data_IF_834737038834
#
_entry.id   IF_834737038834
#
_cell.length_a   1.000
_cell.length_b   1.000
_cell.length_c   1.000
_cell.angle_alpha   90.00
_cell.angle_beta   90.00
_cell.angle_gamma   90.00
#
_symmetry.space_group_name_H-M   'P 1'
#
loop_
_entity.id
_entity.type
_entity.pdbx_description
1 polymer ?
#
# COMPACT_ATOMS: atom_id res chain seq x y z
N UNK A 1 -3.86 -0.40 27.10
CA UNK A 1 -3.99 0.34 25.97
C UNK A 1 -2.78 -0.52 25.44
N UNK A 2 -2.41 -1.51 24.85
CA UNK A 2 -1.14 -2.24 24.19
C UNK A 2 -0.73 -1.94 22.85
N UNK A 3 0.27 -1.78 22.69
CA UNK A 3 0.91 -1.31 20.99
C UNK A 3 1.65 -3.11 20.94
N UNK A 4 1.08 -3.29 19.33
CA UNK A 4 1.24 -4.19 18.74
C UNK A 4 1.95 -4.23 17.23
N UNK A 5 2.45 -5.04 16.92
CA UNK A 5 3.33 -4.95 15.86
C UNK A 5 3.09 -6.14 14.66
N UNK A 6 2.81 -5.95 13.26
CA UNK A 6 2.45 -6.85 12.55
C UNK A 6 3.13 -6.74 11.24
N UNK A 7 3.63 -7.84 10.68
CA UNK A 7 4.92 -7.34 9.68
C UNK A 7 4.21 -7.98 8.64
N UNK A 8 5.21 -7.44 7.51
CA UNK A 8 4.17 -7.78 5.87
C UNK A 8 4.86 -9.43 5.53
N UNK A 9 5.29 -9.66 6.50
CA UNK A 9 5.63 -11.41 5.75
C UNK A 9 4.63 -12.42 4.99
N UNK A 10 3.52 -12.20 5.50
CA UNK A 10 2.14 -12.69 5.05
C UNK A 10 1.52 -11.86 4.08
N UNK A 11 0.82 -11.55 3.06
CA UNK A 11 -0.40 -10.94 2.63
C UNK A 11 -1.01 -11.39 2.15
N UNK A 12 -2.65 -10.87 2.33
CA UNK A 12 -3.99 -11.62 1.17
C UNK A 12 -4.02 -10.44 0.32
N UNK A 13 -5.33 -10.54 -0.09
CA UNK A 13 -5.30 -9.32 -1.40
C UNK A 13 -6.90 -9.56 -2.15
N UNK A 14 -7.82 -9.97 -0.64
CA UNK A 14 -9.05 -10.37 -0.83
C UNK A 14 -9.80 -9.58 0.43
N UNK A 15 -11.31 -9.26 0.65
CA UNK A 15 -11.73 -8.85 2.14
C UNK A 15 -12.68 -9.72 1.76
N UNK A 16 -12.06 -10.97 2.62
CA UNK A 16 -12.75 -12.36 2.79
C UNK A 16 -12.58 -12.74 4.11
N UNK A 17 -13.86 -12.96 5.18
CA UNK A 17 -13.83 -13.49 6.23
C UNK A 17 -13.85 -14.41 7.16
N UNK A 18 -13.22 -15.28 5.81
CA UNK A 18 -12.42 -17.06 6.17
C UNK A 18 -11.04 -17.30 6.21
N UNK A 19 -10.48 -15.67 5.65
CA UNK A 19 -8.85 -15.91 6.40
C UNK A 19 -8.94 -15.55 7.71
N UNK A 20 -8.10 -16.45 8.48
CA UNK A 20 -7.69 -16.54 10.16
C UNK A 20 -7.00 -14.97 10.56
N UNK A 21 -7.51 -14.54 11.28
CA UNK A 21 -6.48 -13.17 11.80
C UNK A 21 -5.16 -13.48 12.25
N UNK A 22 -4.62 -12.94 11.87
CA UNK A 22 -2.63 -13.02 12.53
C UNK A 22 -2.60 -11.91 13.03
N UNK A 23 -3.23 -11.80 13.73
CA UNK A 23 -3.30 -10.92 15.46
C UNK A 23 -4.58 -10.75 15.66
N UNK A 24 -4.82 -10.81 17.05
CA UNK A 24 -6.16 -10.39 17.95
C UNK A 24 -5.66 -9.53 19.29
N UNK A 25 -6.53 -8.23 19.04
CA UNK A 25 -6.09 -7.24 19.64
C UNK A 25 -7.30 -6.59 20.67
N UNK A 26 -7.54 -5.94 21.64
CA UNK A 26 -8.37 -5.54 21.74
C UNK A 26 -8.76 -3.97 21.74
N UNK A 27 -10.42 -3.25 21.86
CA UNK A 27 -10.45 -2.44 21.38
C UNK A 27 -9.37 -1.24 22.58
N UNK A 28 -8.93 -0.20 21.64
CA UNK A 28 -8.48 0.63 22.53
C UNK A 28 -6.95 0.56 21.84
N UNK A 29 -6.40 -0.59 21.41
CA UNK A 29 -5.15 -1.05 21.22
C UNK A 29 -4.29 0.08 20.19
N UNK A 30 -3.38 -0.21 19.85
CA UNK A 30 -2.57 0.62 18.81
C UNK A 30 -1.99 -0.51 18.13
N UNK A 31 -1.79 -0.37 17.01
CA UNK A 31 -0.75 -1.31 16.16
C UNK A 31 0.16 -0.54 15.03
N UNK A 32 1.34 -1.16 14.66
CA UNK A 32 2.49 -0.58 14.05
C UNK A 32 2.19 -1.97 12.67
N UNK A 33 1.83 -1.26 11.99
CA UNK A 33 2.40 -2.33 10.47
C UNK A 33 2.88 -2.04 9.68
N UNK A 34 3.51 -2.89 9.47
CA UNK A 34 5.28 -2.94 8.24
C UNK A 34 3.95 -3.27 6.77
N UNK A 35 3.82 -2.78 5.83
CA UNK A 35 3.31 -3.07 4.62
C UNK A 35 4.33 -2.79 3.24
N UNK A 36 3.67 -4.29 2.49
CA UNK A 36 4.70 -3.66 1.10
C UNK A 36 4.19 -2.66 0.27
N UNK A 37 4.80 -2.08 -0.63
CA UNK A 37 4.03 -1.48 -1.70
C UNK A 37 3.33 -1.68 -2.68
N UNK A 38 1.93 -1.12 -3.52
CA UNK A 38 1.20 -1.17 -3.92
C UNK A 38 1.51 -2.45 -5.41
N UNK A 39 2.74 -2.44 -5.61
CA UNK A 39 3.43 -3.37 -6.97
C UNK A 39 3.87 -4.61 -6.16
N UNK A 40 3.75 -5.19 -4.75
CA UNK A 40 4.10 -5.97 -3.95
C UNK A 40 5.67 -6.41 -4.85
N UNK A 41 6.72 -5.38 -4.19
CA UNK A 41 7.99 -5.59 -4.82
C UNK A 41 8.12 -5.64 -6.10
N UNK A 42 7.24 -5.69 -6.87
CA UNK A 42 7.49 -5.72 -8.93
C UNK A 42 8.49 -4.60 -9.52
N UNK A 43 8.37 -3.30 -9.14
CA UNK A 43 9.47 -2.89 -9.35
C UNK A 43 10.42 -2.18 -8.06
N UNK A 44 11.56 -2.50 -8.29
CA UNK A 44 12.89 -1.51 -7.91
C UNK A 44 13.40 -0.47 -8.40
N UNK A 45 14.59 0.07 -7.39
CA UNK A 45 15.00 1.21 -8.07
C UNK A 45 15.48 1.06 -9.64
N UNK A 46 16.40 0.03 -9.90
CA UNK A 46 16.73 -0.61 -11.52
C UNK A 46 16.00 -0.46 -12.13
N UNK A 47 14.57 -0.44 -11.95
CA UNK A 47 13.14 -1.07 -13.04
C UNK A 47 13.58 0.54 -13.91
N UNK A 48 12.82 0.51 -14.94
CA UNK A 48 12.98 0.97 -16.25
C UNK A 48 10.90 1.17 -16.72
N UNK A 49 11.02 2.19 -17.38
CA UNK A 49 9.87 2.37 -18.47
C UNK A 49 9.60 1.13 -19.53
N UNK A 50 10.57 0.69 -19.37
CA UNK A 50 9.87 -1.03 -20.17
C UNK A 50 9.71 -2.19 -19.27
N UNK A 51 10.02 -2.27 -17.85
CA UNK A 51 9.81 -2.98 -17.00
C UNK A 51 8.05 -3.14 -16.85
N UNK A 52 7.30 -1.57 -16.90
CA UNK A 52 5.96 -1.32 -16.80
C UNK A 52 5.10 -1.99 -17.70
N UNK A 53 5.49 -2.39 -18.83
CA UNK A 53 4.95 -3.54 -19.60
C UNK A 53 5.18 -4.97 -19.95
N UNK A 54 6.49 -4.63 -19.70
CA UNK A 54 7.58 -6.12 -19.91
C UNK A 54 7.00 -7.25 -19.27
N UNK A 55 6.18 -7.72 -18.00
CA UNK A 55 5.79 -8.69 -17.25
C UNK A 55 4.27 -8.54 -16.67
N UNK A 56 3.91 -9.59 -16.75
CA UNK A 56 2.33 -10.33 -16.31
C UNK A 56 1.66 -9.70 -15.65
N UNK A 57 0.38 -10.43 -14.77
CA UNK A 57 -0.55 -9.78 -14.37
C UNK A 57 0.18 -9.40 -13.15
N UNK A 58 -0.28 -7.95 -12.83
CA UNK A 58 0.12 -7.24 -11.38
C UNK A 58 -1.12 -7.24 -10.94
N UNK A 59 -0.70 -8.71 -9.93
CA UNK A 59 -1.89 -9.04 -8.05
C UNK A 59 -1.74 -8.00 -7.59
N UNK A 60 -0.77 -7.10 -7.26
CA UNK A 60 -1.09 -5.54 -6.52
C UNK A 60 -1.57 -5.87 -5.11
N UNK A 61 -1.60 -4.73 -4.80
CA UNK A 61 -2.34 -4.16 -3.42
C UNK A 61 -2.09 -5.56 -2.26
N UNK A 62 -1.29 -5.87 -2.06
CA UNK A 62 -1.02 -6.47 -0.93
C UNK A 62 -1.53 -6.08 0.44
N UNK A 63 -2.39 -6.95 1.17
CA UNK A 63 -2.76 -6.13 2.45
C UNK A 63 -2.19 -6.90 3.72
N UNK A 64 -1.67 -6.18 4.71
CA UNK A 64 -1.14 -7.03 6.15
C UNK A 64 -2.42 -6.93 6.87
N UNK A 65 -2.37 -8.03 7.15
CA UNK A 65 -3.91 -8.12 8.26
C UNK A 65 -4.19 -9.89 7.98
N UNK A 66 -5.38 -10.17 8.39
CA UNK A 66 -6.47 -9.20 9.12
C UNK A 66 -6.13 -9.23 10.46
N UNK A 67 -6.71 -7.93 10.97
CA UNK A 67 -6.71 -7.72 12.49
C UNK A 67 -7.52 -7.93 12.96
N UNK A 68 -7.95 -9.31 14.37
CA UNK A 68 -9.48 -9.10 14.71
C UNK A 68 -9.63 -8.43 15.96
N UNK A 69 -10.53 -7.53 16.49
CA UNK A 69 -11.41 -7.00 17.44
C UNK A 69 -11.58 -7.36 18.13
N UNK A 70 -11.30 -8.14 19.80
CA UNK A 70 -12.31 -8.20 20.16
C UNK A 70 -13.24 -7.85 20.52
N UNK A 71 -14.73 -8.77 20.63
CA UNK A 71 -16.09 -8.16 20.84
C UNK A 71 -16.53 -7.03 19.43
N UNK A 72 -15.80 -7.03 18.17
CA UNK A 72 -16.61 -6.59 17.61
C UNK A 72 -17.19 -7.19 16.45
N UNK A 73 -18.46 -7.22 15.96
CA UNK A 73 -19.76 -7.79 15.21
C UNK A 73 -19.98 -7.32 14.58
N UNK A 74 -21.01 -8.23 13.42
CA UNK A 74 -21.64 -7.32 12.17
C UNK A 74 -22.44 -6.10 12.56
N UNK A 75 -22.82 -5.50 12.04
CA UNK A 75 -23.37 -3.99 12.67
C UNK A 75 -23.06 -3.12 13.45
N UNK A 76 -21.56 -3.52 13.67
CA UNK A 76 -20.89 -2.43 14.53
C UNK A 76 -20.25 -1.60 13.82
N UNK A 77 -19.30 -0.21 14.10
CA UNK A 77 -18.94 0.37 13.59
C UNK A 77 -17.04 0.40 14.37
N UNK A 78 -16.31 0.51 13.15
CA UNK A 78 -14.94 0.57 13.78
C UNK A 78 -14.51 1.99 13.44
N UNK A 79 -13.94 2.54 14.60
CA UNK A 79 -13.07 3.93 14.12
C UNK A 79 -11.59 3.23 14.55
N UNK A 80 -11.03 4.16 12.96
CA UNK A 80 -10.21 3.64 12.76
C UNK A 80 -9.07 4.62 13.20
N UNK A 81 -8.47 5.54 14.18
CA UNK A 81 -7.37 6.48 14.19
C UNK A 81 -5.70 6.08 13.32
N UNK A 82 -5.49 6.81 12.46
CA UNK A 82 -4.22 6.42 11.97
C UNK A 82 -3.45 7.62 12.73
N UNK A 83 -2.81 7.25 13.39
CA UNK A 83 -2.12 8.36 14.22
C UNK A 83 -0.40 8.80 13.17
N UNK A 84 0.10 7.54 12.67
CA UNK A 84 1.22 8.12 11.96
C UNK A 84 1.44 7.37 10.23
N UNK A 85 1.88 7.78 9.47
CA UNK A 85 2.94 6.94 8.24
C UNK A 85 3.71 7.49 8.01
N UNK A 86 4.74 6.76 7.79
CA UNK A 86 5.79 6.34 7.14
C UNK A 86 6.46 5.39 6.20
N UNK A 87 6.98 6.03 4.63
CA UNK A 87 7.93 5.16 3.64
C UNK A 87 8.90 3.99 4.67
N UNK A 88 8.66 3.52 4.38
CA UNK A 88 9.35 2.26 4.95
C UNK A 88 10.91 2.25 4.23
N UNK A 89 10.70 2.26 3.03
CA UNK A 89 11.29 2.78 1.99
C UNK A 89 12.03 4.31 1.84
N UNK A 90 13.61 4.11 1.70
CA UNK A 90 13.85 5.22 0.68
C UNK A 90 13.48 5.93 -0.27
N UNK A 91 12.60 5.20 -1.38
CA UNK A 91 12.45 5.32 -2.41
C UNK A 91 10.76 5.06 -2.56
N UNK A 92 10.04 5.66 -3.89
CA UNK A 92 8.80 4.84 -4.32
C UNK A 92 8.65 4.81 -5.74
N UNK A 93 7.26 4.68 -6.79
CA UNK A 93 7.88 4.75 -8.06
C UNK A 93 5.79 5.55 -8.20
N UNK A 94 6.03 5.81 -9.71
CA UNK A 94 4.96 6.25 -10.40
C UNK A 94 5.09 5.67 -11.85
N UNK A 95 3.62 4.89 -11.99
CA UNK A 95 3.32 4.31 -13.46
C UNK A 95 2.92 4.67 -14.20
N UNK A 96 3.04 5.12 -15.47
CA UNK A 96 1.70 5.32 -16.69
C UNK A 96 1.70 4.00 -17.42
N UNK A 97 1.04 3.45 -17.25
CA UNK A 97 1.08 2.37 -18.39
C UNK A 97 -0.26 3.00 -19.26
N UNK A 98 0.10 2.76 -20.46
CA UNK A 98 -0.76 3.42 -22.16
C UNK A 98 -2.22 2.20 -21.39
N UNK A 99 -3.13 2.72 -22.22
CA UNK A 99 -4.56 2.83 -21.69
C UNK A 99 -5.13 2.32 -20.38
N UNK A 100 -4.90 2.23 -19.10
CA UNK A 100 -4.66 2.57 -17.98
C UNK A 100 -4.84 3.80 -17.14
N UNK A 101 -5.71 3.98 -16.43
CA UNK A 101 -6.02 5.76 -15.47
C UNK A 101 -6.68 6.53 -16.36
N UNK A 102 -6.90 7.73 -16.15
CA UNK A 102 -7.76 8.86 -16.67
C UNK A 102 -7.08 9.37 -17.85
N UNK A 103 -5.52 9.03 -18.57
CA UNK A 103 -5.06 9.90 -18.99
C UNK A 103 -5.56 9.19 -20.90
N UNK A 104 -5.60 9.68 -21.80
CA UNK A 104 -5.81 9.09 -23.13
C UNK A 104 -4.89 8.58 -23.50
N UNK A 105 -4.86 7.43 -24.23
CA UNK A 105 -4.17 6.14 -24.66
C UNK A 105 -3.58 6.97 -26.10
N UNK A 106 -4.41 7.12 -26.59
CA UNK A 106 -3.58 8.17 -27.58
C UNK A 106 -2.54 9.63 -27.56
N UNK A 107 -2.37 10.09 -26.24
CA UNK A 107 -1.53 11.26 -25.81
C UNK A 107 -0.26 10.49 -25.69
N UNK A 108 -0.86 9.19 -24.29
CA UNK A 108 0.11 8.88 -23.25
C UNK A 108 0.03 7.21 -24.33
N UNK A 109 0.94 6.79 -25.65
CA UNK A 109 0.92 5.53 -25.95
C UNK A 109 2.30 4.91 -25.70
N UNK A 110 3.01 5.70 -24.70
CA UNK A 110 4.63 5.02 -24.22
C UNK A 110 4.51 5.12 -22.87
N UNK A 111 5.02 3.63 -22.35
CA UNK A 111 4.88 3.66 -20.57
C UNK A 111 5.63 4.54 -20.20
N UNK A 112 5.27 4.78 -19.14
CA UNK A 112 6.48 5.96 -18.34
C UNK A 112 6.61 5.02 -17.08
N UNK A 113 7.88 5.30 -16.21
CA UNK A 113 8.52 5.00 -14.98
C UNK A 113 8.97 5.73 -14.38
N UNK A 114 9.12 6.58 -13.13
CA UNK A 114 9.38 7.44 -12.38
C UNK A 114 10.11 6.64 -11.20
N UNK A 115 11.24 6.75 -10.77
CA UNK A 115 11.29 6.24 -9.51
C UNK A 115 12.07 7.25 -8.76
N UNK A 116 11.15 7.44 -7.23
CA UNK A 116 11.31 8.61 -6.39
C UNK A 116 12.28 8.63 -5.64
N UNK A 117 13.61 9.46 -4.78
CA UNK A 117 14.18 8.90 -4.13
C UNK A 117 13.60 10.12 -2.82
N UNK A 118 13.45 9.07 -2.08
CA UNK A 118 12.18 9.92 -0.27
C UNK A 118 13.67 9.39 0.87
N UNK A 119 14.89 9.59 0.34
CA UNK A 119 16.00 8.87 1.39
C UNK A 119 15.96 10.27 2.44
N UNK A 120 15.87 11.35 2.11
CA UNK A 120 15.51 12.65 3.01
C UNK A 120 14.44 12.78 3.78
N UNK A 121 13.17 11.60 3.86
CA UNK A 121 12.24 11.57 5.04
C UNK A 121 11.45 12.62 5.02
N UNK A 122 11.30 13.97 4.02
CA UNK A 122 10.81 14.83 3.72
C UNK A 122 9.48 15.22 2.28
N UNK A 123 10.96 14.31 1.37
CA UNK A 123 10.06 15.29 0.03
C UNK A 123 10.63 13.87 -0.88
N UNK A 124 9.82 13.63 -1.69
CA UNK A 124 9.63 12.97 -2.77
C UNK A 124 10.57 13.45 -4.18
N UNK A 125 11.51 12.87 -4.43
CA UNK A 125 12.46 14.42 -5.37
C UNK A 125 12.18 13.08 -6.83
N UNK A 126 12.34 13.78 -7.68
CA UNK A 126 12.74 13.59 -9.04
C UNK A 126 13.93 14.43 -9.68
N UNK A 127 14.71 13.33 -9.65
CA UNK A 127 15.86 14.35 -9.82
C UNK A 127 16.31 15.30 -9.02
N UNK A 128 17.14 16.56 -9.55
CA UNK A 128 17.27 17.72 -8.97
C UNK A 128 16.41 18.54 -9.09
N UNK A 129 15.63 18.34 -9.58
CA UNK A 129 14.63 19.38 -10.50
C UNK A 129 13.11 19.48 -9.70
N UNK A 130 12.88 18.35 -9.15
CA UNK A 130 11.55 18.65 -8.74
C UNK A 130 11.80 17.71 -7.18
N UNK A 131 10.99 18.25 -6.72
CA UNK A 131 10.50 17.78 -5.24
C UNK A 131 8.99 18.31 -4.39
N UNK A 132 7.86 17.11 -4.38
CA UNK A 132 7.14 17.21 -3.93
C UNK A 132 7.28 16.76 -1.87
N UNK A 133 6.77 17.19 -1.46
CA UNK A 133 6.69 17.29 0.07
C UNK A 133 5.54 15.62 0.28
N UNK A 134 6.42 15.21 1.13
CA UNK A 134 5.99 13.78 1.49
C UNK A 134 4.28 13.83 2.48
N UNK A 135 3.39 13.43 2.21
CA UNK A 135 1.96 13.41 2.58
C UNK A 135 1.63 12.00 2.51
N UNK A 136 2.32 11.08 3.37
CA UNK A 136 2.08 10.10 3.45
C UNK A 136 0.45 9.95 3.99
N UNK A 137 -0.02 8.85 2.82
CA UNK A 137 -1.45 8.56 3.48
C UNK A 137 -1.83 6.69 3.55
N UNK A 138 -2.55 6.03 4.33
CA UNK A 138 -2.67 4.74 3.21
C UNK A 138 -3.82 4.93 2.50
N UNK A 139 -3.56 3.93 1.08
CA UNK A 139 -4.29 4.36 -0.06
C UNK A 139 -5.42 2.94 0.06
N UNK A 140 -5.26 1.64 0.18
CA UNK A 140 -5.95 0.89 0.77
C UNK A 140 -6.47 0.45 2.36
N UNK A 141 -7.72 0.44 2.71
CA UNK A 141 -8.33 0.02 4.28
C UNK A 141 -9.43 -0.39 3.94
N UNK A 142 -9.94 -1.45 4.93
CA UNK A 142 -10.83 -1.93 5.14
C UNK A 142 -11.20 -2.88 5.74
N UNK A 143 -12.28 -3.67 5.92
CA UNK A 143 -12.79 -4.68 7.07
C UNK A 143 -13.40 -6.03 5.96
N UNK A 144 -13.19 -7.53 6.46
CA UNK A 144 -13.91 -8.50 5.68
C UNK A 144 -15.24 -8.16 5.42
N UNK A 145 -15.82 -8.75 4.16
CA UNK A 145 -17.03 -8.43 3.58
C UNK A 145 -17.90 -9.90 4.84
N UNK A 146 -19.24 -9.48 4.79
CA UNK A 146 -20.44 -9.98 5.49
C UNK A 146 -20.04 -11.57 4.91
N UNK A 147 -19.97 -11.81 3.92
CA UNK A 147 -19.72 -13.71 3.00
C UNK A 147 -18.21 -13.27 2.49
N UNK A 148 -17.39 -14.69 2.34
CA UNK A 148 -16.25 -15.27 1.54
C UNK A 148 -16.04 -14.85 0.40
#
# INVERSE_FOLDING_TARGET
MAEHRLDASEVHREWNNAIAPRLTIDPGDTVVFDTRDAADGYYSRASTHADVIARGPFRGHPLTGPVRVRGARPGDTLVVEVRDVRPALDWGWTAIRPGRGLLPEADFAKPYLNIWDLSDGTHARMGTSVAVPIEAFPGVMGVALDEP
#
